data_IF_508702430732
#
_entry.id   IF_508702430732
#
_cell.length_a   1.000
_cell.length_b   1.000
_cell.length_c   1.000
_cell.angle_alpha   90.00
_cell.angle_beta   90.00
_cell.angle_gamma   90.00
#
_symmetry.space_group_name_H-M   'P 1'
#
loop_
_entity.id
_entity.type
_entity.pdbx_description
1 polymer ?
#
# COMPACT_ATOMS: atom_id res chain seq x y z
N UNK A 1 23.62 -15.69 -5.99
CA UNK A 1 22.15 -16.35 -5.61
C UNK A 1 20.94 -15.83 -5.47
N UNK A 2 20.32 -15.21 -6.40
CA UNK A 2 19.38 -14.32 -6.13
C UNK A 2 18.33 -14.66 -5.46
N UNK A 3 18.01 -14.00 -4.49
CA UNK A 3 16.87 -14.42 -3.19
C UNK A 3 15.37 -14.42 -3.90
N UNK A 4 15.13 -14.99 -4.82
CA UNK A 4 13.78 -14.59 -5.29
C UNK A 4 13.02 -15.27 -4.83
N UNK A 5 12.57 -14.49 -3.38
CA UNK A 5 11.10 -14.59 -3.10
C UNK A 5 10.39 -14.21 -4.21
N UNK A 6 9.71 -15.83 -4.74
CA UNK A 6 8.98 -15.58 -6.02
C UNK A 6 7.80 -14.18 -5.83
N UNK A 7 8.50 -13.53 -6.84
CA UNK A 7 7.99 -11.95 -7.29
C UNK A 7 6.45 -12.09 -8.32
N UNK A 8 5.79 -11.66 -7.32
CA UNK A 8 4.30 -11.99 -7.85
C UNK A 8 4.41 -11.10 -9.11
N UNK A 9 3.41 -11.67 -10.09
CA UNK A 9 2.90 -11.04 -11.08
C UNK A 9 2.55 -9.70 -10.70
N UNK A 10 1.75 -9.44 -9.83
CA UNK A 10 1.65 -7.98 -10.12
C UNK A 10 2.89 -7.10 -9.72
N UNK A 11 3.69 -7.49 -8.77
CA UNK A 11 5.31 -6.93 -9.09
C UNK A 11 5.46 -6.46 -10.20
N UNK A 12 5.80 -7.44 -11.02
CA UNK A 12 6.53 -8.04 -12.16
C UNK A 12 5.62 -6.76 -13.23
N UNK A 13 4.55 -6.86 -13.45
CA UNK A 13 3.79 -5.59 -14.24
C UNK A 13 4.01 -4.90 -13.54
N UNK A 14 3.89 -3.56 -12.34
CA UNK A 14 3.90 -2.85 -12.30
C UNK A 14 5.29 -2.02 -12.49
N UNK A 15 6.49 -3.40 -12.52
CA UNK A 15 7.88 -2.75 -12.39
C UNK A 15 8.26 -2.67 -13.85
N UNK A 16 7.67 -3.45 -15.04
CA UNK A 16 7.24 -2.99 -16.59
C UNK A 16 6.79 -1.92 -16.69
N UNK A 17 5.60 -1.15 -16.48
CA UNK A 17 5.01 -0.26 -16.49
C UNK A 17 5.77 1.28 -15.97
N UNK A 18 6.88 1.07 -14.49
CA UNK A 18 7.14 2.17 -13.91
C UNK A 18 8.67 2.06 -14.42
N UNK A 19 9.09 1.24 -15.35
CA UNK A 19 10.58 1.14 -16.03
C UNK A 19 10.40 1.62 -17.57
N UNK A 20 9.43 2.10 -18.20
CA UNK A 20 8.75 2.18 -19.46
C UNK A 20 9.66 3.44 -20.20
N UNK A 21 9.83 4.32 -18.75
CA UNK A 21 10.83 5.59 -19.51
C UNK A 21 12.42 5.15 -20.21
N UNK A 22 12.81 5.89 -21.29
CA UNK A 22 14.03 5.70 -21.45
C UNK A 22 15.22 5.52 -21.14
N UNK A 23 16.33 4.87 -20.09
CA UNK A 23 17.49 4.82 -19.97
C UNK A 23 17.16 4.49 -18.16
N UNK A 24 15.83 4.08 -17.90
CA UNK A 24 15.40 3.30 -16.85
C UNK A 24 16.30 1.54 -17.01
N UNK A 25 16.56 1.15 -15.53
CA UNK A 25 17.13 -0.03 -15.87
C UNK A 25 16.47 -0.97 -14.21
N UNK A 26 16.18 -2.14 -14.43
CA UNK A 26 16.07 -2.92 -13.05
C UNK A 26 16.76 -3.91 -12.45
N UNK A 27 16.26 -3.81 -11.91
CA UNK A 27 16.85 -5.48 -10.71
C UNK A 27 18.26 -4.58 -10.28
N UNK A 28 19.06 -3.55 -10.44
CA UNK A 28 20.08 -2.62 -10.12
C UNK A 28 20.54 -2.61 -9.20
N UNK A 29 21.74 -3.22 -8.28
CA UNK A 29 22.77 -3.19 -7.34
C UNK A 29 23.44 -1.66 -7.26
N UNK A 30 23.21 -0.88 -6.39
CA UNK A 30 23.89 -0.01 -5.84
C UNK A 30 24.40 0.31 -4.59
N UNK A 31 25.43 0.20 -3.91
CA UNK A 31 25.57 0.87 -2.98
C UNK A 31 25.20 -0.41 -1.62
N UNK A 32 25.24 -1.84 -2.16
CA UNK A 32 25.36 -2.58 -1.79
C UNK A 32 23.90 -3.38 -1.49
N UNK A 33 22.65 -2.73 -2.22
CA UNK A 33 21.49 -2.56 -2.12
C UNK A 33 20.90 -3.13 -3.39
N UNK A 34 19.85 -3.99 -3.96
CA UNK A 34 19.46 -4.10 -5.55
C UNK A 34 18.07 -3.40 -5.32
N UNK A 35 17.80 -2.14 -6.43
CA UNK A 35 16.64 -1.69 -6.39
C UNK A 35 15.81 -2.34 -7.69
N UNK A 36 14.47 -2.02 -7.11
CA UNK A 36 13.83 -2.52 -8.74
C UNK A 36 13.62 -1.70 -10.26
N UNK A 37 13.97 -0.58 -9.73
CA UNK A 37 14.42 0.43 -10.88
C UNK A 37 15.05 1.34 -10.65
N UNK A 38 15.97 1.62 -11.72
CA UNK A 38 16.95 3.01 -11.33
C UNK A 38 16.63 3.67 -12.66
N UNK A 39 16.47 5.08 -12.55
CA UNK A 39 16.73 6.16 -13.71
C UNK A 39 18.16 6.25 -14.22
N UNK A 40 17.84 7.27 -15.12
CA UNK A 40 19.38 7.45 -15.85
C UNK A 40 20.01 8.57 -15.25
N UNK A 41 19.47 9.03 -14.71
CA UNK A 41 19.99 10.13 -13.19
C UNK A 41 20.11 9.21 -12.01
N UNK A 42 20.27 7.96 -12.05
CA UNK A 42 20.34 7.14 -10.44
C UNK A 42 19.14 7.53 -9.53
N UNK A 43 18.20 8.26 -9.69
CA UNK A 43 17.17 8.10 -8.68
C UNK A 43 16.30 6.80 -8.74
N UNK A 44 15.82 5.92 -7.76
CA UNK A 44 15.70 4.54 -7.36
C UNK A 44 13.85 4.46 -7.32
N UNK A 45 13.13 3.83 -8.09
CA UNK A 45 11.75 3.42 -7.45
C UNK A 45 11.72 2.06 -7.16
N UNK A 46 11.06 2.02 -6.03
CA UNK A 46 10.36 0.43 -5.21
C UNK A 46 9.15 0.25 -5.58
N UNK A 47 9.09 -1.32 -5.55
CA UNK A 47 7.30 -1.35 -5.81
C UNK A 47 7.50 -2.51 -4.63
N UNK A 48 6.02 -2.02 -3.91
CA UNK A 48 6.14 -3.22 -2.84
C UNK A 48 4.61 -3.04 -2.37
N UNK A 49 4.46 -4.57 -2.53
CA UNK A 49 2.84 -4.69 -2.64
C UNK A 49 1.92 -5.18 -1.65
N UNK A 50 3.11 -5.05 -0.58
CA UNK A 50 2.81 -5.41 0.76
C UNK A 50 4.05 -4.90 2.31
N UNK A 51 3.49 -4.53 3.22
CA UNK A 51 4.77 -4.23 4.59
C UNK A 51 6.01 -3.25 3.97
N UNK A 52 5.48 -2.38 3.52
CA UNK A 52 6.17 -1.19 3.17
C UNK A 52 7.09 -0.90 4.03
N UNK A 53 7.19 -0.78 5.25
CA UNK A 53 8.24 -0.50 5.99
C UNK A 53 9.14 -1.25 6.02
N UNK A 54 9.37 -2.58 5.22
CA UNK A 54 10.48 -3.15 5.36
C UNK A 54 11.32 -2.07 4.14
N UNK A 55 11.09 -1.30 3.53
CA UNK A 55 11.79 -0.45 2.56
C UNK A 55 12.34 0.71 3.52
N UNK A 56 11.35 0.82 4.68
CA UNK A 56 12.35 2.21 5.55
C UNK A 56 13.84 2.19 5.19
N UNK A 57 14.33 1.67 5.80
CA UNK A 57 16.06 1.42 5.81
C UNK A 57 16.89 2.02 4.65
N UNK A 58 16.17 1.25 3.35
CA UNK A 58 16.57 1.17 2.04
C UNK A 58 16.48 2.58 1.64
N UNK A 59 15.37 3.07 2.01
CA UNK A 59 15.00 4.34 1.27
C UNK A 59 15.58 5.42 2.12
N UNK A 60 16.04 5.35 3.20
CA UNK A 60 16.82 6.31 4.43
C UNK A 60 17.81 6.42 3.89
N UNK A 61 18.52 5.18 3.07
CA UNK A 61 19.88 5.24 3.08
C UNK A 61 20.30 5.77 1.47
N UNK A 62 18.98 5.68 0.41
CA UNK A 62 19.01 6.18 -0.99
C UNK A 62 18.55 7.90 -0.76
N UNK A 63 17.54 7.71 0.00
CA UNK A 63 18.01 9.57 0.58
C UNK A 63 19.03 10.30 0.88
N UNK A 64 20.17 10.03 1.73
CA UNK A 64 21.20 10.16 2.59
C UNK A 64 22.09 10.26 1.48
N UNK A 65 22.38 9.21 0.57
CA UNK A 65 22.77 9.53 -0.66
C UNK A 65 22.04 10.61 -1.60
N UNK A 66 21.56 11.58 -1.64
CA UNK A 66 20.98 12.40 -2.68
C UNK A 66 20.26 12.10 -3.98
N UNK A 67 19.85 10.94 -3.32
CA UNK A 67 18.62 9.84 -4.60
C UNK A 67 17.16 10.51 -4.45
N UNK A 68 16.55 10.91 -5.80
CA UNK A 68 14.92 10.62 -5.22
C UNK A 68 14.82 9.45 -5.56
N UNK A 69 13.88 9.03 -4.04
CA UNK A 69 13.04 7.63 -3.95
C UNK A 69 11.58 7.88 -3.82
N UNK A 70 11.29 6.87 -5.23
CA UNK A 70 9.94 6.78 -5.20
C UNK A 70 9.70 4.97 -4.36
N UNK A 71 8.52 5.42 -3.65
CA UNK A 71 7.64 3.50 -3.65
C UNK A 71 6.10 3.97 -4.35
N UNK A 72 6.17 2.42 -4.91
CA UNK A 72 4.68 2.87 -5.44
C UNK A 72 4.33 1.24 -4.72
N UNK A 73 2.93 1.68 -4.23
CA UNK A 73 1.94 0.81 -3.62
C UNK A 73 0.76 0.50 -4.21
N UNK A 74 0.47 -0.48 -4.29
CA UNK A 74 -0.93 -1.24 -4.99
C UNK A 74 -2.02 -0.98 -3.53
N UNK A 75 -2.91 -0.19 -3.73
CA UNK A 75 -4.32 -0.84 -2.86
C UNK A 75 -5.26 -1.18 -3.89
N UNK A 76 -6.05 -2.65 -3.28
CA UNK A 76 -6.90 -3.64 -4.14
C UNK A 76 -8.29 -2.59 -3.39
N UNK A 77 -8.58 -1.81 -4.70
CA UNK A 77 -10.23 -1.37 -4.57
C UNK A 77 -10.67 -2.89 -4.75
N UNK A 78 -10.90 -3.07 -5.99
CA UNK A 78 -11.80 -4.60 -6.01
C UNK A 78 -10.53 -5.66 -6.92
N UNK A 79 -11.43 -7.15 -6.11
CA UNK A 79 -10.09 -8.39 -5.97
C UNK A 79 -10.92 -9.42 -6.73
N UNK A 80 -10.44 -9.96 -7.65
CA UNK A 80 -11.02 -11.22 -8.08
C UNK A 80 -10.53 -12.56 -7.57
N UNK A 81 -10.73 -13.70 -7.12
CA UNK A 81 -10.17 -14.71 -6.90
C UNK A 81 -10.87 -15.85 -7.55
N UNK A 82 -9.71 -16.69 -8.55
CA UNK A 82 -9.62 -17.85 -9.24
C UNK A 82 -8.92 -19.13 -8.33
N UNK A 83 -9.81 -20.17 -8.45
CA UNK A 83 -9.38 -21.12 -8.31
C UNK A 83 -8.73 -22.53 -9.34
N UNK A 84 -7.89 -22.68 -9.52
CA UNK A 84 -7.13 -23.71 -10.37
C UNK A 84 -7.14 -25.31 -9.49
N UNK A 85 -7.29 -26.18 -10.92
CA UNK A 85 -6.79 -27.68 -10.56
C UNK A 85 -5.52 -27.60 -10.40
N UNK A 86 -5.12 -28.88 -10.28
CA UNK A 86 -3.53 -29.30 -10.38
C UNK A 86 -3.21 -29.33 -12.08
N UNK A 87 -4.13 -29.80 -12.77
CA UNK A 87 -4.07 -29.57 -14.14
C UNK A 87 -4.05 -28.26 -14.73
N UNK A 88 -4.46 -27.13 -14.17
CA UNK A 88 -4.51 -25.80 -14.40
C UNK A 88 -5.77 -25.11 -15.38
N UNK A 89 -6.85 -26.20 -15.05
CA UNK A 89 -7.80 -25.97 -15.81
C UNK A 89 -8.83 -24.81 -14.18
N UNK A 90 -9.01 -23.71 -14.80
CA UNK A 90 -10.11 -22.65 -13.60
C UNK A 90 -11.36 -23.69 -13.77
N UNK A 91 -11.57 -23.99 -12.00
CA UNK A 91 -12.88 -24.73 -11.21
C UNK A 91 -13.69 -23.38 -11.24
N UNK A 92 -12.65 -22.55 -10.71
CA UNK A 92 -14.08 -21.23 -10.42
C UNK A 92 -13.07 -19.83 -9.79
N UNK A 93 -14.44 -18.85 -10.88
CA UNK A 93 -13.68 -17.80 -10.36
C UNK A 93 -14.73 -16.69 -9.50
N UNK A 94 -14.85 -15.82 -8.77
CA UNK A 94 -16.16 -14.96 -8.16
C UNK A 94 -15.17 -14.10 -7.86
N UNK A 95 -15.92 -12.80 -7.92
CA UNK A 95 -15.62 -11.62 -6.98
C UNK A 95 -15.58 -11.59 -5.57
N UNK A 96 -14.04 -11.63 -4.78
CA UNK A 96 -14.36 -11.26 -3.30
C UNK A 96 -15.05 -10.20 -2.95
N UNK A 97 -15.64 -10.14 -1.58
CA UNK A 97 -16.64 -9.34 -1.17
C UNK A 97 -15.75 -7.55 -0.45
N UNK A 98 -14.16 -8.33 -0.37
CA UNK A 98 -13.36 -7.32 0.22
C UNK A 98 -13.28 -6.20 -0.68
N UNK A 99 -13.46 -4.99 -0.29
CA UNK A 99 -13.40 -3.47 -0.98
C UNK A 99 -12.53 -2.80 -0.10
N UNK A 100 -11.36 -2.26 -1.05
CA UNK A 100 -10.23 -1.24 -0.43
C UNK A 100 -10.44 0.06 -0.62
N UNK A 101 -9.86 1.20 -0.21
CA UNK A 101 -9.73 2.51 -0.44
C UNK A 101 -8.54 3.11 -0.49
N UNK A 102 -8.32 4.54 -1.25
CA UNK A 102 -6.81 4.71 -0.69
C UNK A 102 -6.49 5.03 1.05
N UNK A 103 -7.39 5.07 1.88
CA UNK A 103 -7.03 5.28 3.20
C UNK A 103 -6.19 3.85 3.76
N UNK A 104 -7.01 2.43 2.93
CA UNK A 104 -5.52 1.21 3.46
C UNK A 104 -4.65 1.54 3.25
N UNK A 105 -3.72 2.33 2.78
CA UNK A 105 -2.28 3.20 2.66
C UNK A 105 -1.75 3.31 3.76
N UNK A 106 -2.87 4.07 4.75
CA UNK A 106 -2.05 4.16 6.29
C UNK A 106 -1.83 2.88 7.35
N UNK A 107 -2.19 1.60 6.78
CA UNK A 107 -1.54 0.27 7.76
C UNK A 107 -0.27 0.50 7.29
N UNK A 108 0.48 0.72 6.01
CA UNK A 108 1.87 0.82 5.97
C UNK A 108 2.70 1.75 5.94
N UNK A 109 1.48 3.43 6.11
CA UNK A 109 2.44 4.44 6.23
C UNK A 109 2.91 4.18 8.00
N UNK A 110 2.65 3.13 8.57
CA UNK A 110 2.95 2.92 10.43
C UNK A 110 4.29 2.98 10.56
N UNK A 111 4.76 1.70 9.58
CA UNK A 111 6.02 2.00 9.77
C UNK A 111 7.31 2.62 8.72
N UNK A 112 6.72 3.93 7.68
CA UNK A 112 7.20 4.67 6.72
C UNK A 112 7.02 5.75 7.11
N UNK A 113 6.42 6.44 8.10
CA UNK A 113 6.15 7.81 8.72
C UNK A 113 7.63 8.59 8.59
N UNK A 114 8.29 8.28 9.10
CA UNK A 114 9.87 8.78 8.97
C UNK A 114 10.57 9.16 7.84
N UNK A 115 10.51 8.68 6.96
CA UNK A 115 10.26 9.26 5.20
C UNK A 115 9.79 10.06 4.91
N UNK A 116 8.07 10.13 4.81
CA UNK A 116 6.96 10.78 3.75
C UNK A 116 7.08 12.00 3.55
N UNK A 117 7.63 12.64 4.42
CA UNK A 117 8.22 14.47 4.49
C UNK A 117 9.31 14.59 3.84
N UNK A 118 10.37 13.50 4.10
CA UNK A 118 11.56 14.09 3.36
C UNK A 118 11.42 14.07 2.01
N UNK A 119 12.35 15.84 1.44
CA UNK A 119 12.60 15.95 0.30
C UNK A 119 13.29 15.31 -0.52
N UNK A 120 13.18 14.85 -1.66
CA UNK A 120 13.24 13.59 -2.74
C UNK A 120 12.57 12.40 -2.40
N UNK A 121 11.91 12.38 -1.60
CA UNK A 121 10.63 11.26 -1.75
C UNK A 121 9.69 11.54 -2.04
N UNK A 122 9.07 10.47 -2.61
CA UNK A 122 7.35 10.27 -3.41
C UNK A 122 6.54 8.89 -2.62
N UNK A 123 5.45 9.06 -2.50
CA UNK A 123 4.58 7.81 -2.74
C UNK A 123 3.56 7.65 -3.83
N UNK A 124 3.71 6.98 -4.94
CA UNK A 124 2.55 6.64 -5.91
C UNK A 124 1.40 5.48 -5.00
N UNK A 125 0.34 5.81 -4.85
CA UNK A 125 -0.69 4.61 -4.11
C UNK A 125 -1.17 4.71 -5.25
N UNK A 126 -1.57 3.10 -5.85
CA UNK A 126 -2.26 3.09 -6.97
C UNK A 126 -3.47 2.13 -6.68
N UNK A 127 -4.78 2.82 -6.63
CA UNK A 127 -6.19 2.01 -6.57
C UNK A 127 -6.18 0.99 -7.90
N UNK A 128 -6.11 -0.20 -7.45
CA UNK A 128 -6.37 -1.20 -8.62
C UNK A 128 -7.52 -2.10 -8.39
N UNK A 129 -7.70 -2.99 -9.40
CA UNK A 129 -8.55 -4.25 -9.54
C UNK A 129 -7.23 -5.11 -9.63
N UNK A 130 -7.46 -6.43 -9.09
CA UNK A 130 -7.03 -7.30 -8.75
C UNK A 130 -7.11 -9.32 -8.77
N UNK A 131 -6.83 -9.93 -9.42
CA UNK A 131 -6.68 -10.83 -9.40
C UNK A 131 -5.74 -11.86 -8.64
N UNK A 132 -6.47 -12.47 -7.37
CA UNK A 132 -5.75 -13.48 -6.52
C UNK A 132 -5.39 -14.92 -7.24
N UNK A 133 -5.05 -15.71 -7.96
CA UNK A 133 -4.89 -17.08 -7.81
C UNK A 133 -4.15 -17.87 -6.94
N UNK A 134 -5.69 -18.62 -6.93
CA UNK A 134 -5.58 -20.15 -6.02
C UNK A 134 -5.20 -21.13 -6.82
N UNK A 135 -4.58 -22.23 -5.73
CA UNK A 135 -4.19 -23.45 -6.30
C UNK A 135 -4.81 -24.51 -4.97
N UNK A 136 -6.16 -25.76 -5.99
CA UNK A 136 -6.83 -26.81 -5.27
C UNK A 136 -5.63 -27.39 -4.65
N UNK A 137 -5.85 -28.01 -3.24
CA UNK A 137 -4.81 -29.02 -2.71
C UNK A 137 -6.03 -30.19 -2.66
N UNK A 138 -5.31 -31.30 -2.31
CA UNK A 138 -5.97 -32.44 -2.21
C UNK A 138 -6.91 -32.15 -0.40
N UNK A 139 -5.90 -32.20 0.39
CA UNK A 139 -6.49 -32.05 2.23
C UNK A 139 -5.85 -29.92 2.24
N UNK A 140 -7.01 -30.31 3.70
CA UNK A 140 -6.86 -28.86 3.85
C UNK A 140 -4.79 -28.58 4.05
N UNK A 141 -4.78 -27.26 3.67
CA UNK A 141 -3.59 -26.79 3.97
C UNK A 141 -3.66 -25.59 4.51
N UNK A 142 -2.58 -25.72 5.47
CA UNK A 142 -2.24 -24.40 6.36
C UNK A 142 -1.67 -23.42 5.01
N UNK A 143 -1.45 -22.04 5.09
CA UNK A 143 -1.20 -21.05 4.45
C UNK A 143 0.62 -21.24 4.45
N UNK A 144 1.06 -20.12 3.26
CA UNK A 144 2.46 -20.45 3.67
C UNK A 144 3.50 -19.65 4.46
N UNK A 145 3.01 -18.80 5.40
CA UNK A 145 3.38 -17.91 6.32
C UNK A 145 2.32 -18.35 7.96
N UNK A 146 1.97 -19.43 8.13
CA UNK A 146 1.39 -19.97 9.03
C UNK A 146 0.29 -19.46 9.77
N UNK A 147 0.00 -18.21 9.13
CA UNK A 147 -1.29 -17.52 10.09
C UNK A 147 -2.54 -17.66 9.93
N UNK A 148 -3.08 -18.83 9.23
CA UNK A 148 -4.57 -19.34 9.20
C UNK A 148 -4.62 -20.02 9.86
N UNK A 149 -6.45 -19.06 10.64
CA UNK A 149 -7.02 -19.74 11.67
C UNK A 149 -7.19 -21.07 11.07
N UNK A 150 -7.61 -21.52 10.33
CA UNK A 150 -8.37 -22.64 9.43
C UNK A 150 -7.13 -22.87 8.50
N UNK A 151 -7.58 -24.54 8.25
CA UNK A 151 -6.90 -24.97 6.96
C UNK A 151 -7.34 -25.14 5.99
N UNK A 152 -7.19 -24.80 4.89
CA UNK A 152 -8.17 -24.66 3.71
C UNK A 152 -7.82 -25.50 2.56
N UNK A 153 -8.79 -26.26 1.63
CA UNK A 153 -8.29 -26.94 0.73
C UNK A 153 -7.88 -26.44 -0.71
N UNK A 154 -6.67 -25.55 -0.41
CA UNK A 154 -6.32 -24.30 -1.47
C UNK A 154 -4.68 -23.20 -0.72
N UNK A 155 -4.06 -23.09 -1.73
CA UNK A 155 -3.03 -22.47 -1.67
C UNK A 155 -3.13 -20.68 -2.38
N UNK A 156 -2.76 -19.90 -1.98
CA UNK A 156 -2.66 -18.58 -2.54
C UNK A 156 -1.47 -18.76 -3.69
N UNK A 157 -1.11 -18.80 -4.82
CA UNK A 157 -0.01 -18.69 -5.61
C UNK A 157 0.74 -17.35 -6.48
N UNK A 158 -0.55 -16.76 -7.18
CA UNK A 158 0.14 -15.29 -7.26
C UNK A 158 -1.31 -13.99 -7.30
N UNK A 159 -0.75 -13.45 -7.37
CA UNK A 159 -1.80 -11.82 -7.40
C UNK A 159 -1.08 -11.50 -9.13
N UNK A 160 -2.53 -10.95 -9.85
CA UNK A 160 -2.21 -10.30 -11.08
C UNK A 160 -2.65 -8.71 -11.06
N UNK A 161 -2.35 -8.08 -11.78
CA UNK A 161 -2.68 -6.96 -11.99
C UNK A 161 -4.01 -6.90 -12.83
N UNK A 162 -5.23 -6.05 -12.48
CA UNK A 162 -6.44 -6.29 -13.55
C UNK A 162 -5.72 -4.54 -14.02
N UNK A 163 -6.73 -3.40 -13.49
CA UNK A 163 -6.64 -2.32 -14.02
C UNK A 163 -6.11 -1.34 -12.63
N UNK A 164 -5.35 -0.35 -13.27
CA UNK A 164 -4.95 1.00 -12.66
C UNK A 164 -6.46 1.79 -12.60
N UNK A 165 -6.96 1.63 -11.53
CA UNK A 165 -8.11 2.64 -11.46
C UNK A 165 -8.39 4.02 -11.22
N UNK A 166 -7.06 4.50 -10.49
CA UNK A 166 -6.57 5.80 -9.86
C UNK A 166 -4.94 5.52 -9.47
N UNK A 167 -3.90 6.87 -9.57
CA UNK A 167 -3.20 7.49 -9.25
C UNK A 167 -3.16 8.19 -8.35
N UNK A 168 -2.47 8.35 -7.10
CA UNK A 168 -2.70 9.19 -5.85
C UNK A 168 -0.90 9.34 -5.71
N UNK A 169 0.12 10.38 -6.51
CA UNK A 169 0.89 10.94 -5.69
C UNK A 169 1.36 11.29 -4.64
N UNK A 170 1.96 11.34 -3.57
CA UNK A 170 2.05 11.58 -2.09
C UNK A 170 3.63 12.17 -2.38
N UNK A 171 3.90 13.67 -2.11
CA UNK A 171 5.17 14.33 -2.38
C UNK A 171 5.28 15.51 -1.41
N UNK A 172 4.08 15.41 -0.05
CA UNK A 172 4.47 16.66 0.79
C UNK A 172 3.18 16.56 2.07
N UNK A 173 3.32 17.10 2.90
CA UNK A 173 2.60 17.47 3.68
C UNK A 173 0.99 17.66 3.42
N UNK A 174 0.70 18.42 2.45
CA UNK A 174 -1.12 18.44 1.90
C UNK A 174 -1.82 17.34 1.13
N UNK A 175 -0.83 16.76 0.51
CA UNK A 175 -1.44 15.26 0.13
C UNK A 175 -1.88 14.41 0.89
N UNK A 176 -1.31 14.51 1.97
CA UNK A 176 -1.69 13.53 3.30
C UNK A 176 -3.03 14.22 4.14
N UNK A 177 -2.97 15.53 4.36
CA UNK A 177 -4.09 16.43 4.59
C UNK A 177 -4.97 16.53 3.66
N UNK A 178 -4.95 16.32 2.97
CA UNK A 178 -6.03 16.56 1.58
C UNK A 178 -6.75 15.09 1.99
N UNK A 179 -6.47 13.85 2.61
CA UNK A 179 -7.13 13.12 3.00
C UNK A 179 -8.17 13.40 3.93
N UNK A 180 -8.28 14.34 4.85
CA UNK A 180 -8.82 14.93 5.75
C UNK A 180 -10.65 15.30 5.16
N UNK A 181 -11.72 14.68 5.31
CA UNK A 181 -12.73 15.35 4.62
C UNK A 181 -12.87 16.39 4.98
N UNK A 182 -13.61 17.47 4.23
CA UNK A 182 -13.93 19.22 4.88
C UNK A 182 -14.51 19.18 5.78
N UNK A 183 -15.55 18.50 6.24
CA UNK A 183 -16.12 18.78 7.16
C UNK A 183 -16.01 18.06 8.74
N UNK A 184 -14.47 17.73 8.77
CA UNK A 184 -14.17 17.34 9.66
C UNK A 184 -13.13 18.89 10.03
N UNK A 185 -12.66 19.49 9.59
CA UNK A 185 -11.78 20.71 9.63
C UNK A 185 -12.60 22.31 10.44
N UNK A 186 -12.33 22.94 11.19
CA UNK A 186 -10.56 22.84 11.38
C UNK A 186 -10.78 21.92 12.81
N UNK A 187 -11.24 21.38 13.50
CA UNK A 187 -11.29 20.34 14.82
C UNK A 187 -12.22 19.45 14.51
N UNK A 188 -11.19 17.94 14.71
CA UNK A 188 -11.62 16.58 14.58
C UNK A 188 -11.23 15.63 15.79
N UNK A 189 -12.05 14.88 15.98
CA UNK A 189 -11.29 13.50 16.54
C UNK A 189 -11.76 12.74 15.36
N UNK A 190 -10.91 11.47 15.91
CA UNK A 190 -10.98 10.02 15.04
C UNK A 190 -12.19 9.78 14.95
N UNK A 191 -13.13 9.66 15.96
CA UNK A 191 -14.83 9.42 15.87
C UNK A 191 -15.36 9.73 14.80
N UNK A 192 -15.47 11.33 14.73
CA UNK A 192 -15.86 12.74 13.41
C UNK A 192 -15.38 11.94 12.06
N UNK A 193 -14.33 11.55 11.78
CA UNK A 193 -12.95 11.09 10.95
C UNK A 193 -13.85 10.09 10.61
N UNK A 194 -14.52 9.22 11.42
CA UNK A 194 -14.69 7.76 10.91
C UNK A 194 -15.96 7.75 10.76
N UNK A 195 -16.98 8.65 11.06
CA UNK A 195 -18.16 8.66 10.57
C UNK A 195 -18.34 9.55 9.59
N UNK A 196 -17.74 10.49 9.17
CA UNK A 196 -17.36 11.19 7.78
C UNK A 196 -17.12 10.20 6.86
N UNK A 197 -16.13 9.66 7.10
CA UNK A 197 -15.71 8.52 6.52
C UNK A 197 -16.26 7.29 5.58
N UNK A 198 -17.91 6.72 6.93
CA UNK A 198 -18.56 6.16 6.59
C UNK A 198 -19.79 6.84 5.51
N UNK A 199 -19.88 7.84 6.12
CA UNK A 199 -20.74 8.82 5.08
C UNK A 199 -20.80 8.98 4.03
N UNK A 200 -19.41 8.71 3.53
CA UNK A 200 -18.88 9.16 1.69
C UNK A 200 -19.51 7.63 1.51
N UNK A 201 -19.95 7.94 0.30
CA UNK A 201 -20.93 6.90 -0.38
C UNK A 201 -20.24 6.17 -1.48
N UNK A 202 -18.85 6.94 -2.37
CA UNK A 202 -17.92 6.04 -2.74
C UNK A 202 -17.03 5.37 -2.43
N UNK A 203 -16.88 5.56 -0.36
CA UNK A 203 -16.02 5.30 0.03
C UNK A 203 -16.65 3.42 0.56
N UNK A 204 -15.75 2.45 1.01
CA UNK A 204 -15.92 0.98 0.81
C UNK A 204 -16.19 1.40 2.64
N UNK A 205 -17.27 0.75 3.39
CA UNK A 205 -16.91 0.72 5.04
C UNK A 205 -15.69 0.71 5.75
N UNK A 206 -14.84 -0.11 5.34
CA UNK A 206 -13.44 -0.44 5.58
C UNK A 206 -12.56 1.01 5.81
N UNK A 207 -13.20 2.04 5.23
CA UNK A 207 -12.43 3.37 5.40
C UNK A 207 -12.20 3.67 6.34
N UNK A 208 -13.98 3.79 7.32
CA UNK A 208 -13.70 3.86 8.65
C UNK A 208 -13.05 3.53 9.45
N UNK A 209 -12.72 2.40 9.29
CA UNK A 209 -11.67 1.82 10.16
C UNK A 209 -10.26 1.94 10.36
N UNK A 210 -10.11 2.63 9.46
CA UNK A 210 -8.38 3.89 9.14
C UNK A 210 -8.55 4.43 10.29
N UNK A 211 -9.77 5.07 10.22
CA UNK A 211 -9.38 6.84 10.86
C UNK A 211 -8.56 6.76 12.31
N UNK A 212 -8.44 6.11 13.38
CA UNK A 212 -7.79 5.72 13.77
C UNK A 212 -5.83 5.94 13.63
N UNK A 213 -5.83 4.41 13.02
CA UNK A 213 -4.36 4.90 12.13
C UNK A 213 -3.91 5.89 11.29
N UNK A 214 -4.66 6.65 10.62
CA UNK A 214 -4.61 7.90 9.85
C UNK A 214 -4.35 9.19 10.94
N UNK A 215 -4.91 9.16 11.86
CA UNK A 215 -4.79 10.33 12.85
C UNK A 215 -3.36 9.62 13.34
N UNK A 216 -3.03 8.43 13.63
CA UNK A 216 -1.43 8.49 14.31
C UNK A 216 -0.87 8.77 13.50
N UNK A 217 -0.53 8.39 12.40
CA UNK A 217 0.48 8.79 11.34
C UNK A 217 0.44 10.37 11.36
N UNK A 218 -0.67 11.07 11.01
CA UNK A 218 -0.73 12.42 10.68
C UNK A 218 -0.26 13.22 11.45
N UNK A 219 -0.44 12.64 13.42
CA UNK A 219 0.17 13.29 14.12
C UNK A 219 1.82 12.63 14.60
N UNK A 220 2.20 11.91 14.02
CA UNK A 220 3.80 11.34 14.01
C UNK A 220 4.46 11.74 12.92
N UNK A 221 3.65 12.54 11.85
CA UNK A 221 3.93 13.29 10.86
C UNK A 221 4.40 14.46 11.16
N UNK A 222 3.83 14.79 12.43
CA UNK A 222 3.96 16.56 12.48
C UNK A 222 2.62 17.37 11.97
N UNK A 223 1.75 16.67 11.41
CA UNK A 223 0.83 17.08 10.51
C UNK A 223 -0.62 18.24 11.29
N UNK A 224 -0.36 17.63 12.22
CA UNK A 224 -1.87 17.28 13.49
C UNK A 224 -1.14 18.16 14.94
N UNK A 225 -1.88 18.49 15.22
CA UNK A 225 -1.81 18.65 16.94
C UNK A 225 -3.15 18.50 17.45
N UNK A 226 -2.87 17.87 19.23
CA UNK A 226 -3.94 17.51 19.77
C UNK A 226 -4.17 18.71 20.57
N UNK A 227 -5.50 19.57 20.33
CA UNK A 227 -6.19 20.48 21.45
C UNK A 227 -6.77 20.69 22.22
N UNK A 228 -7.88 19.33 22.83
CA UNK A 228 -8.21 18.98 23.58
C UNK A 228 -8.52 17.60 23.96
N UNK A 229 -8.72 17.32 25.06
CA UNK A 229 -9.56 16.11 25.28
C UNK A 229 -11.08 16.14 26.01
N UNK A 230 -12.48 15.89 24.83
CA UNK A 230 -13.38 16.13 25.39
C UNK A 230 -14.55 15.18 25.28
N UNK A 231 -15.18 14.88 26.05
CA UNK A 231 -15.92 13.37 26.58
C UNK A 231 -15.18 12.27 26.06
N UNK A 232 -14.04 12.32 27.12
CA UNK A 232 -12.65 11.27 26.59
C UNK A 232 -12.23 10.69 24.96
N UNK A 233 -12.73 11.63 24.30
CA UNK A 233 -12.20 11.91 22.90
C UNK A 233 -10.98 13.12 23.05
N UNK A 234 -9.91 12.49 22.02
CA UNK A 234 -9.07 13.40 21.80
C UNK A 234 -9.35 14.54 20.29
N UNK A 235 -8.93 15.50 20.08
CA UNK A 235 -9.80 16.35 19.19
C UNK A 235 -8.23 17.11 18.89
N UNK A 236 -7.94 17.09 17.45
CA UNK A 236 -7.16 17.78 16.61
C UNK A 236 -7.01 18.67 15.99
N UNK A 237 -6.25 19.67 15.70
CA UNK A 237 -6.46 20.11 14.50
C UNK A 237 -5.42 20.32 13.36
N UNK A 238 -5.46 20.54 12.28
CA UNK A 238 -4.15 21.04 11.40
C UNK A 238 -3.20 22.01 11.95
N UNK A 239 -2.29 21.69 11.61
CA UNK A 239 -0.48 22.80 12.19
C UNK A 239 -0.99 23.68 11.10
#
# INVERSE_FOLDING_TARGET
MINTYSESSLHRTLKTLYSLENGCRTEVECDGKIYDIVDSRGNVTEIQTKNVSKLLIKTMSALENGRNVKIVHPVVREKHIELYGKDGKCISRRKSPVKGSIYDIFDELTGLYPVLLKKNFSLDVLEITMTERRIRTQEPVQSPNGRRRFRKNWNKTDKTLGQILSTRTFCGAADYLALIPEQCLPEFSAKELAAALKADKSLPASAAARAHIMMWVLYKMNLIQMKEIKNRFHYYCVK
#
